data_IF_555946825781
#
_entry.id   IF_555946825781
#
_cell.length_a   1.000
_cell.length_b   1.000
_cell.length_c   1.000
_cell.angle_alpha   90.00
_cell.angle_beta   90.00
_cell.angle_gamma   90.00
#
_symmetry.space_group_name_H-M   'P 1'
#
loop_
_entity.id
_entity.type
_entity.pdbx_description
1 polymer ?
#
# COMPACT_ATOMS: atom_id res chain seq x y z
N UNK A 1 -13.98 -52.85 36.90
CA UNK A 1 -13.95 -52.61 35.58
C UNK A 1 -13.18 -51.38 35.44
N UNK A 2 -12.00 -51.34 34.82
CA UNK A 2 -11.29 -50.47 34.32
C UNK A 2 -11.98 -49.43 33.16
N UNK A 3 -12.31 -48.34 32.76
CA UNK A 3 -12.53 -48.04 31.53
C UNK A 3 -10.88 -47.14 30.97
N UNK A 4 -10.68 -48.09 30.07
CA UNK A 4 -9.90 -47.11 29.19
C UNK A 4 -9.61 -46.45 28.50
N UNK A 5 -8.74 -45.42 28.38
CA UNK A 5 -8.20 -44.01 28.01
C UNK A 5 -8.28 -44.56 26.40
N UNK A 6 -9.29 -44.03 25.54
CA UNK A 6 -8.84 -43.99 24.22
C UNK A 6 -8.72 -42.33 23.74
N UNK A 7 -7.77 -41.75 23.54
CA UNK A 7 -6.89 -41.40 22.58
C UNK A 7 -8.02 -41.05 20.79
N UNK A 8 -8.29 -40.19 21.00
CA UNK A 8 -8.61 -39.81 19.56
C UNK A 8 -7.57 -39.01 18.74
N UNK A 9 -6.78 -39.86 18.41
CA UNK A 9 -5.80 -38.59 17.47
C UNK A 9 -6.22 -38.12 15.81
N UNK A 10 -6.16 -36.98 15.86
CA UNK A 10 -5.98 -36.77 14.29
C UNK A 10 -7.24 -37.15 13.26
N UNK A 11 -7.85 -35.73 13.49
CA UNK A 11 -8.62 -35.28 11.78
C UNK A 11 -8.76 -34.36 11.40
N UNK A 12 -7.47 -33.76 11.08
CA UNK A 12 -7.53 -32.15 10.57
C UNK A 12 -8.37 -32.25 9.08
N UNK A 13 -9.49 -31.69 8.98
CA UNK A 13 -10.22 -31.84 7.73
C UNK A 13 -9.47 -30.61 6.74
N UNK A 14 -9.10 -31.48 5.84
CA UNK A 14 -8.27 -31.12 4.37
C UNK A 14 -8.26 -29.15 4.27
N UNK A 15 -7.08 -29.10 4.17
CA UNK A 15 -7.10 -27.78 3.70
C UNK A 15 -7.53 -28.01 2.08
N UNK A 16 -8.74 -26.88 1.92
CA UNK A 16 -8.63 -26.51 0.53
C UNK A 16 -7.83 -25.22 -0.05
N UNK A 17 -6.44 -25.47 -0.97
CA UNK A 17 -6.24 -24.13 -1.65
C UNK A 17 -6.67 -23.16 -2.31
N UNK A 18 -7.68 -22.44 -1.81
CA UNK A 18 -8.59 -21.30 -1.90
C UNK A 18 -7.79 -19.93 -1.70
N UNK A 19 -6.69 -19.28 -2.68
CA UNK A 19 -6.64 -18.23 -2.34
C UNK A 19 -5.92 -17.30 -1.61
N UNK A 20 -4.62 -17.40 -1.37
CA UNK A 20 -3.97 -15.80 -0.61
C UNK A 20 -4.31 -15.00 -0.48
N UNK A 21 -5.68 -14.82 0.02
CA UNK A 21 -5.67 -12.80 0.52
C UNK A 21 -5.20 -13.13 1.74
N UNK A 22 -3.98 -12.33 1.64
CA UNK A 22 -3.00 -11.84 2.20
C UNK A 22 -3.74 -11.71 3.73
N UNK A 23 -3.48 -12.08 4.55
CA UNK A 23 -3.61 -11.99 6.18
C UNK A 23 -3.09 -10.30 6.67
N UNK A 24 -3.02 -9.84 5.47
CA UNK A 24 -2.39 -8.35 5.99
C UNK A 24 -3.26 -7.28 7.00
N UNK A 25 -4.94 -7.66 6.90
CA UNK A 25 -5.70 -7.37 8.27
C UNK A 25 -5.33 -7.70 9.32
N UNK A 26 -4.17 -8.53 9.45
CA UNK A 26 -3.58 -8.29 11.27
C UNK A 26 -3.27 -7.00 11.66
N UNK A 27 -3.63 -6.41 12.53
CA UNK A 27 -3.00 -5.55 13.38
C UNK A 27 -2.19 -5.48 14.03
N UNK A 28 -1.11 -4.98 13.36
CA UNK A 28 0.19 -4.99 13.54
C UNK A 28 0.17 -4.39 15.02
N UNK A 29 1.16 -4.71 15.96
CA UNK A 29 1.23 -4.10 17.11
C UNK A 29 2.06 -3.22 17.19
N UNK A 30 2.30 -2.07 17.13
CA UNK A 30 2.79 -0.92 16.27
C UNK A 30 2.09 0.27 17.08
N UNK A 31 3.50 0.61 17.84
CA UNK A 31 3.31 1.87 19.19
C UNK A 31 3.03 2.77 17.75
N UNK A 32 1.93 3.02 17.66
CA UNK A 32 1.87 4.65 17.18
C UNK A 32 1.30 5.84 17.79
N UNK A 33 1.58 6.91 17.97
CA UNK A 33 1.15 7.97 18.51
C UNK A 33 -0.47 8.11 18.63
N UNK A 34 -1.22 7.95 19.83
CA UNK A 34 -2.49 8.03 19.38
C UNK A 34 -3.45 9.89 19.50
N UNK A 35 -2.01 10.99 19.69
CA UNK A 35 -2.80 12.59 19.59
C UNK A 35 -2.45 12.89 18.39
N UNK A 36 -1.47 11.96 17.65
CA UNK A 36 -1.23 12.31 16.33
C UNK A 36 -2.65 11.72 15.25
N UNK A 37 -3.14 10.42 15.61
CA UNK A 37 -3.86 9.71 15.27
C UNK A 37 -5.00 10.95 14.96
N UNK A 38 -5.56 10.83 16.60
CA UNK A 38 -6.36 11.94 17.09
C UNK A 38 -6.71 13.53 16.37
N UNK A 39 -5.48 14.15 15.81
CA UNK A 39 -5.03 15.17 15.16
C UNK A 39 -5.80 15.11 13.77
N UNK A 40 -5.37 13.93 13.54
CA UNK A 40 -5.43 13.55 12.28
C UNK A 40 -6.76 12.96 11.82
N UNK A 41 -7.78 12.58 12.46
CA UNK A 41 -9.09 12.03 12.02
C UNK A 41 -9.81 13.57 12.55
N UNK A 42 -9.44 14.55 13.16
CA UNK A 42 -10.25 15.83 13.17
C UNK A 42 -10.07 16.90 11.75
N UNK A 43 -8.60 16.65 11.23
CA UNK A 43 -7.91 17.56 10.23
C UNK A 43 -8.40 16.83 8.98
N UNK A 44 -8.79 15.45 8.81
CA UNK A 44 -9.20 14.80 7.52
C UNK A 44 -10.94 14.39 7.57
N UNK A 45 -11.13 14.35 9.22
CA UNK A 45 -12.73 14.00 9.22
C UNK A 45 -13.27 12.22 8.74
N UNK A 46 -11.71 11.28 9.49
CA UNK A 46 -11.80 9.88 9.32
C UNK A 46 -12.66 9.38 10.17
N UNK A 47 -13.80 8.41 10.03
CA UNK A 47 -14.35 8.05 10.77
C UNK A 47 -14.05 6.55 11.57
N UNK A 48 -12.66 6.44 11.20
CA UNK A 48 -11.95 5.55 11.96
C UNK A 48 -10.40 5.21 11.71
N UNK A 49 -9.92 4.91 13.42
CA UNK A 49 -8.39 5.53 13.44
C UNK A 49 -7.70 4.47 12.24
N UNK A 50 -8.19 3.34 11.80
CA UNK A 50 -7.31 2.47 10.63
C UNK A 50 -7.41 3.29 8.91
N UNK A 51 -8.26 3.94 9.34
CA UNK A 51 -8.61 4.90 7.94
C UNK A 51 -7.85 6.25 8.03
N UNK A 52 -7.90 6.85 9.13
CA UNK A 52 -6.81 7.89 9.46
C UNK A 52 -5.33 7.73 8.98
N UNK A 53 -4.68 5.85 9.76
CA UNK A 53 -3.32 5.80 9.72
C UNK A 53 -3.27 5.34 7.99
N UNK A 54 -4.46 4.80 7.44
CA UNK A 54 -4.26 4.15 6.11
C UNK A 54 -3.50 5.22 5.41
N UNK A 55 -4.67 6.39 5.64
CA UNK A 55 -4.94 7.68 4.14
C UNK A 55 -3.25 8.07 4.14
N UNK A 56 -2.77 8.20 5.55
CA UNK A 56 -1.72 9.00 6.42
C UNK A 56 -0.44 8.29 5.77
N UNK A 57 -0.36 7.36 5.44
CA UNK A 57 0.71 6.41 4.80
C UNK A 57 0.67 6.31 3.48
N UNK A 58 -0.54 6.36 2.80
CA UNK A 58 -0.89 6.35 1.52
C UNK A 58 -0.44 8.03 1.16
N UNK A 59 -0.28 9.37 1.19
CA UNK A 59 -0.41 10.09 1.32
C UNK A 59 1.64 10.27 1.48
N UNK A 60 1.85 9.80 2.48
CA UNK A 60 3.81 9.72 2.56
C UNK A 60 4.44 9.33 1.59
N UNK A 61 3.65 8.01 0.86
CA UNK A 61 4.30 7.16 0.14
C UNK A 61 4.23 8.01 -0.90
N UNK A 62 3.12 8.73 -1.63
CA UNK A 62 2.87 9.72 -2.85
C UNK A 62 3.78 10.80 -2.93
N UNK A 63 4.01 11.25 -1.64
CA UNK A 63 4.75 12.35 -1.40
C UNK A 63 5.95 11.97 -1.75
N UNK A 64 6.51 10.77 -1.37
CA UNK A 64 7.98 10.04 -1.24
C UNK A 64 8.39 10.26 -2.73
N UNK A 65 7.43 9.58 -3.48
CA UNK A 65 7.31 8.72 -4.85
C UNK A 65 7.65 10.05 -5.71
N UNK A 66 7.07 10.97 -5.71
CA UNK A 66 7.01 12.58 -6.40
C UNK A 66 8.22 13.17 -5.89
N UNK A 67 8.58 13.14 -4.77
CA UNK A 67 9.91 13.75 -4.94
C UNK A 67 11.13 12.84 -5.73
N UNK A 68 10.97 11.58 -5.25
CA UNK A 68 12.26 10.46 -6.44
C UNK A 68 11.45 10.70 -8.08
N UNK A 69 10.52 11.28 -8.43
CA UNK A 69 10.23 11.42 -10.22
C UNK A 69 11.18 12.82 -10.12
N UNK A 70 11.26 13.90 -8.83
CA UNK A 70 12.57 15.26 -9.18
C UNK A 70 13.75 14.94 -9.62
N UNK A 71 14.29 13.74 -8.98
CA UNK A 71 15.30 12.43 -9.27
C UNK A 71 15.76 12.69 -11.12
N UNK A 72 14.99 12.63 -11.54
CA UNK A 72 15.05 12.09 -12.54
C UNK A 72 15.09 13.45 -13.71
N UNK A 73 14.83 14.47 -12.98
CA UNK A 73 14.49 15.80 -14.43
C UNK A 73 15.78 16.10 -14.98
N UNK A 74 17.23 15.68 -14.36
CA UNK A 74 18.32 15.80 -14.62
C UNK A 74 18.71 14.93 -15.75
N UNK A 75 18.14 13.90 -15.85
CA UNK A 75 19.36 12.28 -16.79
C UNK A 75 18.76 11.87 -17.72
N UNK A 76 17.07 13.00 -18.44
CA UNK A 76 16.00 12.86 -19.16
C UNK A 76 16.86 14.14 -20.33
N UNK A 77 16.88 13.40 -21.64
CA UNK A 77 16.90 14.27 -22.51
C UNK A 77 16.56 14.29 -23.12
N UNK A 78 15.42 15.55 -23.37
CA UNK A 78 14.24 15.87 -24.04
C UNK A 78 14.83 16.28 -25.53
N UNK A 79 14.93 15.35 -26.32
CA UNK A 79 15.06 15.99 -28.03
C UNK A 79 13.87 16.55 -28.78
N UNK A 80 14.00 18.04 -28.45
CA UNK A 80 12.69 18.54 -29.23
C UNK A 80 12.26 18.14 -30.98
N UNK A 81 11.32 17.54 -30.95
CA UNK A 81 10.69 17.06 -32.22
C UNK A 81 10.20 18.33 -33.45
N UNK A 82 10.33 19.17 -32.54
CA UNK A 82 9.42 20.16 -32.99
C UNK A 82 10.05 21.37 -33.67
N UNK A 83 11.90 21.07 -34.24
CA UNK A 83 12.35 21.90 -34.89
C UNK A 83 12.39 21.61 -36.41
N UNK A 84 11.87 20.35 -37.07
CA UNK A 84 11.72 19.73 -38.17
C UNK A 84 9.81 19.61 -38.88
N UNK A 85 10.39 20.90 -38.82
CA UNK A 85 9.24 21.45 -40.21
C UNK A 85 10.07 21.83 -41.46
N UNK A 86 10.20 21.05 -42.39
CA UNK A 86 11.31 21.93 -43.46
C UNK A 86 9.78 22.26 -44.49
N UNK A 87 9.57 23.70 -44.31
CA UNK A 87 9.04 24.67 -45.07
C UNK A 87 9.48 24.86 -46.09
N UNK A 88 8.13 23.31 -47.04
CA UNK A 88 8.45 23.43 -48.43
C UNK A 88 7.64 24.69 -48.61
N UNK A 89 8.21 25.47 -48.85
CA UNK A 89 7.75 26.34 -49.75
C UNK A 89 8.15 26.15 -51.36
N UNK A 90 6.46 25.86 -51.87
CA UNK A 90 6.02 24.99 -53.54
C UNK A 90 5.54 26.68 -53.97
N UNK A 91 6.91 27.16 -54.69
CA UNK A 91 7.05 27.97 -55.96
C UNK A 91 5.58 27.70 -56.66
#
# INVERSE_FOLDING_TARGET
>A
MQKTLQSRNGELPACLPSRTIYCADMATNLDVDIRAIEALMQLGNFRSKREAVDAAVAEAIAYRKQLKALEFLGTIDFVSQLAASPTTDVD
#
